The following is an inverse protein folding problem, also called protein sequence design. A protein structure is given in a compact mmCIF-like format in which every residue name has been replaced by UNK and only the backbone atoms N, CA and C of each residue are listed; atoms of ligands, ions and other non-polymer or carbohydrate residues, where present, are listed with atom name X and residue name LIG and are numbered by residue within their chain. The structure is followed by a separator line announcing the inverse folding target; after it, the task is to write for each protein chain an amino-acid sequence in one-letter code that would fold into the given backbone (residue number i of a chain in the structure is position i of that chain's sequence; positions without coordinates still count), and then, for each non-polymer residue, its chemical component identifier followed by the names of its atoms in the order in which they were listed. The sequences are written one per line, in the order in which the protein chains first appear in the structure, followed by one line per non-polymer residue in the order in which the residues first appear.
data_IF_118875747866
#
_entry.id   IF_118875747866
#
_cell.length_a   1.000
_cell.length_b   1.000
_cell.length_c   1.000
_cell.angle_alpha   90.00
_cell.angle_beta   90.00
_cell.angle_gamma   90.00
#
_symmetry.space_group_name_H-M   'P 1'
#
loop_
_entity.id
_entity.type
_entity.pdbx_description
1 polymer ?
#
# COMPACT_ATOMS: atom_id res chain seq x y z
N UNK A 1 -14.03 -15.12 16.22
CA UNK A 1 -15.07 -13.51 15.99
C UNK A 1 -13.39 -13.29 15.01
N UNK A 2 -13.83 -12.14 13.86
CA UNK A 2 -13.36 -11.48 13.30
C UNK A 2 -13.21 -10.38 13.17
N UNK A 3 -11.98 -9.16 13.28
CA UNK A 3 -12.21 -7.81 12.57
C UNK A 3 -11.39 -7.48 11.86
N UNK A 4 -12.06 -6.11 10.90
CA UNK A 4 -11.45 -6.04 9.74
C UNK A 4 -11.17 -4.38 9.85
N UNK A 5 -10.29 -3.89 9.90
CA UNK A 5 -9.91 -2.41 9.96
C UNK A 5 -8.83 -1.42 8.93
N UNK A 6 -9.61 -0.59 8.26
CA UNK A 6 -8.94 0.22 7.24
C UNK A 6 -9.08 1.50 7.97
N UNK A 7 -7.21 1.79 7.60
CA UNK A 7 -6.30 2.86 8.48
C UNK A 7 -5.43 3.17 6.71
N UNK A 8 -5.20 4.78 7.25
CA UNK A 8 -4.26 5.15 6.17
C UNK A 8 -2.63 4.93 7.42
N UNK A 9 -2.60 4.85 8.44
CA UNK A 9 -1.62 4.76 9.59
C UNK A 9 -0.89 3.05 9.09
N UNK A 10 0.34 2.78 8.50
CA UNK A 10 1.13 1.98 8.33
C UNK A 10 1.82 1.08 9.80
N UNK A 11 1.85 1.98 10.39
CA UNK A 11 2.29 1.65 11.78
C UNK A 11 1.41 1.16 12.55
N UNK A 12 0.18 1.39 12.25
CA UNK A 12 -0.72 0.56 13.13
C UNK A 12 -1.15 -0.54 12.76
N UNK A 13 -1.34 -0.73 11.48
CA UNK A 13 -1.49 -1.89 10.88
C UNK A 13 -0.39 -3.37 11.00
N UNK A 14 0.82 -2.78 10.60
CA UNK A 14 1.96 -3.49 11.41
C UNK A 14 1.92 -3.78 12.77
N UNK A 15 1.43 -3.15 13.71
CA UNK A 15 1.87 -3.68 14.97
C UNK A 15 0.18 -4.03 15.62
N UNK A 16 -0.85 -4.24 15.36
CA UNK A 16 -2.32 -4.77 16.06
C UNK A 16 -2.95 -5.97 14.71
N UNK A 17 -2.46 -5.50 13.38
CA UNK A 17 -2.97 -6.90 12.31
C UNK A 17 -2.01 -8.13 12.37
N UNK A 18 -2.68 -9.05 12.27
CA UNK A 18 -2.27 -10.72 11.86
C UNK A 18 -1.99 -10.95 10.03
N UNK A 19 -2.43 -10.01 9.78
CA UNK A 19 -2.47 -10.19 8.79
C UNK A 19 -3.30 -8.74 7.94
N UNK A 20 -2.41 -8.27 6.46
CA UNK A 20 -3.21 -7.41 5.91
C UNK A 20 -3.33 -7.95 4.17
N UNK A 21 -4.37 -6.98 3.89
CA UNK A 21 -4.98 -7.01 2.73
C UNK A 21 -3.83 -5.73 1.75
N UNK A 22 -3.60 -5.99 0.53
CA UNK A 22 -3.44 -4.72 0.01
C UNK A 22 -4.24 -4.64 -1.40
N UNK A 23 -4.85 -3.93 -1.71
CA UNK A 23 -5.66 -3.39 -2.91
C UNK A 23 -4.96 -2.36 -4.04
N UNK A 24 -5.40 -2.64 -5.06
CA UNK A 24 -4.71 -1.60 -6.19
C UNK A 24 -6.02 -1.59 -7.71
N UNK A 25 -6.93 -0.87 -7.61
CA UNK A 25 -8.06 -0.66 -8.61
C UNK A 25 -8.76 -1.58 -8.64
N UNK A 26 -9.28 -2.06 -6.98
CA UNK A 26 -10.52 -3.51 -7.18
C UNK A 26 -9.61 -4.56 -7.25
N UNK A 27 -8.86 -4.51 -7.29
CA UNK A 27 -8.51 -6.04 -7.73
C UNK A 27 -6.74 -6.20 -5.98
N UNK A 28 -7.28 -7.72 -5.67
CA UNK A 28 -5.90 -7.54 -4.77
C UNK A 28 -4.59 -8.46 -5.28
N UNK A 29 -3.58 -7.23 -4.61
CA UNK A 29 -2.52 -7.42 -5.38
C UNK A 29 -1.60 -7.98 -4.27
N UNK A 30 -1.85 -8.17 -3.27
CA UNK A 30 -1.37 -9.35 -2.12
C UNK A 30 -2.15 -9.36 -0.68
N UNK A 31 -2.11 -10.28 0.09
CA UNK A 31 -2.29 -10.88 1.22
C UNK A 31 -1.06 -11.83 1.78
N UNK A 32 -0.93 -11.02 3.05
CA UNK A 32 0.06 -12.10 4.20
C UNK A 32 0.33 -11.16 5.30
N UNK A 33 2.08 -11.22 5.72
CA UNK A 33 2.03 -10.66 7.12
C UNK A 33 1.68 -8.92 6.75
N UNK A 34 1.54 -8.32 7.55
CA UNK A 34 1.75 -6.98 7.64
C UNK A 34 3.19 -6.00 7.08
N UNK A 35 3.84 -6.83 7.58
CA UNK A 35 5.81 -6.20 7.07
C UNK A 35 5.50 -6.42 5.55
N UNK A 36 5.38 -7.62 5.21
CA UNK A 36 5.60 -7.61 3.87
C UNK A 36 4.57 -6.83 2.78
N UNK A 37 3.78 -6.96 3.06
CA UNK A 37 2.57 -5.84 2.25
C UNK A 37 2.44 -4.76 2.21
N UNK A 38 3.03 -4.47 3.59
CA UNK A 38 3.31 -2.88 3.81
C UNK A 38 4.49 -2.43 2.64
N UNK A 39 5.34 -3.26 3.11
CA UNK A 39 6.43 -3.03 1.90
C UNK A 39 6.26 -2.72 0.25
N UNK A 40 5.61 -3.31 0.22
CA UNK A 40 5.17 -4.20 -1.30
C UNK A 40 4.26 -3.07 -1.54
N UNK A 41 3.31 -2.40 -0.76
CA UNK A 41 2.06 -0.90 -0.87
C UNK A 41 3.04 0.23 -1.05
N UNK A 42 4.36 0.16 -0.36
CA UNK A 42 4.96 1.74 -0.17
C UNK A 42 6.04 1.23 -1.63
N UNK A 43 6.39 0.40 -1.89
CA UNK A 43 7.15 0.26 -3.27
C UNK A 43 6.58 0.47 -4.10
N UNK A 44 4.87 0.33 -4.28
CA UNK A 44 4.23 0.72 -5.63
C UNK A 44 3.47 2.13 -5.51
N UNK A 45 3.48 2.55 -4.69
CA UNK A 45 2.88 3.67 -4.42
C UNK A 45 4.10 5.23 -4.39
N UNK A 46 5.38 4.69 -4.09
CA UNK A 46 6.71 5.64 -4.89
C UNK A 46 6.64 5.35 -6.43
N UNK A 47 6.97 4.54 -7.06
CA UNK A 47 6.74 4.25 -8.41
C UNK A 47 5.86 5.05 -9.02
N UNK A 48 4.20 4.77 -8.25
CA UNK A 48 3.43 5.62 -9.12
C UNK A 48 3.66 7.36 -9.17
N UNK A 49 4.42 7.67 -7.86
CA UNK A 49 4.47 9.41 -7.52
C UNK A 49 5.57 9.82 -8.31
N UNK A 50 6.67 9.48 -8.59
CA UNK A 50 7.85 9.05 -9.45
C UNK A 50 7.50 9.26 -10.87
N UNK A 51 6.26 8.61 -11.66
CA UNK A 51 5.94 8.80 -13.07
C UNK A 51 4.68 10.00 -13.27
N UNK A 52 4.69 9.96 -12.31
CA UNK A 52 3.34 11.42 -12.05
C UNK A 52 4.43 13.01 -12.05
N UNK A 53 5.77 12.43 -11.17
CA UNK A 53 6.59 13.87 -11.62
C UNK A 53 7.11 13.55 -12.94
N UNK A 54 7.92 12.98 -13.45
CA UNK A 54 8.60 13.25 -14.86
C UNK A 54 7.63 13.31 -15.84
N UNK A 55 6.45 13.48 -16.17
CA UNK A 55 4.90 13.78 -17.18
C UNK A 55 4.93 14.92 -16.56
N UNK A 56 4.67 15.42 -15.33
CA UNK A 56 5.22 17.30 -15.20
C UNK A 56 6.11 17.50 -15.62
N UNK A 57 7.42 17.36 -15.29
CA UNK A 57 8.38 18.40 -15.87
C UNK A 57 8.59 17.85 -17.77
N UNK A 58 8.20 17.13 -18.54
CA UNK A 58 8.41 17.16 -19.59
C UNK A 58 7.51 17.75 -20.54
N UNK A 59 6.33 18.64 -19.87
CA UNK A 59 5.27 19.31 -20.34
C UNK A 59 5.27 21.01 -20.40
N UNK A 60 6.60 21.14 -19.72
CA UNK A 60 6.88 22.90 -19.66
C UNK A 60 7.66 23.33 -20.48
#
# INVERSE_FOLDING_TARGET
KAVMIVTHSMSFVQKVCTKAIWLKKGRIMHIGEPEETIALYQADTAKTMAAREERQRSGG
#
